data_IF_556859632180
#
_entry.id   IF_556859632180
#
_cell.length_a   1.000
_cell.length_b   1.000
_cell.length_c   1.000
_cell.angle_alpha   90.00
_cell.angle_beta   90.00
_cell.angle_gamma   90.00
#
_symmetry.space_group_name_H-M   'P 1'
#
loop_
_entity.id
_entity.type
_entity.pdbx_description
1 polymer ?
#
# COMPACT_ATOMS: atom_id res chain seq x y z
N UNK A 1 3.28 -14.22 -5.05
CA UNK A 1 3.55 -13.17 -6.11
C UNK A 1 2.92 -11.85 -5.26
N UNK A 2 3.19 -10.99 -4.74
CA UNK A 2 2.65 -9.79 -4.09
C UNK A 2 2.17 -8.49 -4.80
N UNK A 3 0.68 -8.37 -4.55
CA UNK A 3 0.20 -7.74 -6.11
C UNK A 3 -0.54 -6.54 -4.89
N UNK A 4 -0.50 -5.48 -5.55
CA UNK A 4 -1.48 -4.40 -5.12
C UNK A 4 -2.01 -3.22 -6.06
N UNK A 5 -3.31 -3.75 -6.25
CA UNK A 5 -4.10 -2.76 -6.96
C UNK A 5 -5.33 -1.76 -6.27
N UNK A 6 -5.20 -0.50 -7.12
CA UNK A 6 -6.04 0.54 -6.93
C UNK A 6 -7.17 0.74 -8.16
N UNK A 7 -8.27 0.96 -7.56
CA UNK A 7 -9.61 1.37 -8.14
C UNK A 7 -10.08 2.28 -7.49
N UNK A 8 -10.68 3.23 -8.09
CA UNK A 8 -11.42 4.49 -8.20
C UNK A 8 -12.92 4.03 -8.84
N UNK A 9 -13.98 3.88 -7.64
CA UNK A 9 -15.45 3.16 -7.94
C UNK A 9 -16.36 4.17 -7.34
N UNK A 10 -17.32 4.05 -7.50
CA UNK A 10 -18.92 4.38 -7.31
C UNK A 10 -19.54 3.46 -6.32
N UNK A 11 -19.30 2.04 -6.36
CA UNK A 11 -20.00 1.16 -5.24
C UNK A 11 -19.20 0.70 -3.80
N UNK A 12 -18.82 1.56 -3.45
CA UNK A 12 -18.49 1.45 -1.54
C UNK A 12 -19.77 1.40 -0.98
N UNK A 13 -19.49 0.52 -0.07
CA UNK A 13 -20.88 0.67 1.32
C UNK A 13 -20.54 1.99 2.01
N UNK A 14 -22.19 2.10 1.90
CA UNK A 14 -22.55 3.31 2.88
C UNK A 14 -21.59 4.23 3.91
N UNK A 15 -21.48 5.08 3.46
CA UNK A 15 -20.12 6.13 4.34
C UNK A 15 -18.83 5.64 4.39
N UNK A 16 -18.50 4.37 3.29
CA UNK A 16 -16.83 4.55 3.29
C UNK A 16 -16.89 5.19 1.93
N UNK A 17 -15.48 5.59 2.40
CA UNK A 17 -14.26 6.89 1.00
C UNK A 17 -13.48 6.06 0.77
N UNK A 18 -12.69 4.70 1.59
CA UNK A 18 -11.80 3.97 0.99
C UNK A 18 -12.19 2.16 1.53
N UNK A 19 -11.63 1.40 0.94
CA UNK A 19 -11.87 0.19 0.82
C UNK A 19 -10.37 -0.84 1.34
N UNK A 20 -10.08 -1.45 2.36
CA UNK A 20 -8.57 -2.36 1.62
C UNK A 20 -8.92 -3.84 1.75
N UNK A 21 -8.87 -4.80 1.21
CA UNK A 21 -9.07 -5.87 0.71
C UNK A 21 -7.86 -6.85 1.31
N UNK A 22 -7.72 -7.79 1.47
CA UNK A 22 -6.18 -8.81 1.27
C UNK A 22 -6.79 -10.05 1.52
N UNK A 23 -5.99 -10.25 0.41
CA UNK A 23 -6.06 -11.98 0.63
C UNK A 23 -4.66 -12.89 -0.40
N UNK A 24 -4.31 -13.04 0.25
CA UNK A 24 -2.86 -14.01 0.31
C UNK A 24 -1.76 -13.41 -0.90
N UNK A 25 -1.42 -12.01 -0.20
CA UNK A 25 -0.28 -11.35 -1.01
C UNK A 25 -1.00 -10.61 -1.98
N UNK A 26 -2.23 -11.10 -1.98
CA UNK A 26 -2.86 -9.68 -3.02
C UNK A 26 -3.75 -8.48 -1.78
N UNK A 27 -3.42 -7.21 -2.57
CA UNK A 27 -4.36 -6.23 -1.97
C UNK A 27 -5.13 -5.01 -2.97
N UNK A 28 -6.41 -5.38 -2.60
CA UNK A 28 -7.40 -4.19 -3.58
C UNK A 28 -8.18 -3.32 -2.83
N UNK A 29 -7.17 -1.95 -3.38
CA UNK A 29 -7.85 -0.84 -2.11
C UNK A 29 -8.94 -0.13 -3.11
N UNK A 30 -9.95 0.43 -2.81
CA UNK A 30 -11.32 0.67 -3.41
C UNK A 30 -11.35 2.49 -3.43
N UNK A 31 -11.79 3.48 -3.87
CA UNK A 31 -11.86 4.39 -3.19
C UNK A 31 -12.97 5.13 -4.25
N UNK A 32 -13.38 5.69 -3.28
CA UNK A 32 -14.78 6.35 -3.75
C UNK A 32 -14.59 8.05 -4.64
N UNK A 33 -14.76 7.34 -5.89
CA UNK A 33 -14.62 8.65 -6.87
C UNK A 33 -15.78 9.83 -6.80
N UNK A 34 -16.32 9.52 -6.05
CA UNK A 34 -17.34 10.72 -6.08
C UNK A 34 -17.04 11.89 -5.33
N UNK A 35 -15.92 11.50 -4.51
CA UNK A 35 -15.70 12.48 -3.33
C UNK A 35 -14.36 13.43 -3.69
N UNK A 36 -14.09 14.23 -2.91
CA UNK A 36 -12.50 14.56 -2.37
C UNK A 36 -11.67 14.12 -2.32
N UNK A 37 -10.27 14.04 -3.34
CA UNK A 37 -9.27 13.33 -2.79
C UNK A 37 -8.63 13.09 -1.76
N UNK A 38 -8.56 14.49 -1.06
CA UNK A 38 -8.69 14.76 0.69
C UNK A 38 -9.07 13.91 1.73
N UNK A 39 -10.07 14.29 1.11
CA UNK A 39 -11.32 13.19 2.41
C UNK A 39 -10.94 11.88 2.20
N UNK A 40 -10.89 11.17 0.79
CA UNK A 40 -10.56 9.90 0.42
C UNK A 40 -9.01 9.41 1.20
N UNK A 41 -8.17 10.36 0.85
CA UNK A 41 -6.61 9.80 1.76
C UNK A 41 -6.80 10.21 3.12
N UNK A 42 -7.67 10.70 3.68
CA UNK A 42 -7.87 10.94 5.43
C UNK A 42 -8.23 9.32 5.62
N UNK A 43 -9.59 8.79 5.11
CA UNK A 43 -10.28 7.53 4.93
C UNK A 43 -8.95 6.34 4.76
N UNK A 44 -8.13 6.54 3.69
CA UNK A 44 -7.57 5.60 3.12
C UNK A 44 -6.07 5.33 4.73
N UNK A 45 -5.40 6.96 5.04
CA UNK A 45 -4.69 6.27 5.74
C UNK A 45 -5.68 5.81 7.31
N UNK A 46 -6.40 5.86 7.31
CA UNK A 46 -7.16 4.94 8.57
C UNK A 46 -7.28 3.46 8.09
N UNK A 47 -8.04 3.05 6.88
CA UNK A 47 -8.07 1.96 6.28
C UNK A 47 -6.47 1.08 6.62
N UNK A 48 -5.49 1.99 5.83
CA UNK A 48 -4.04 1.27 5.92
C UNK A 48 -3.78 0.71 7.01
N UNK A 49 -3.83 2.09 8.29
CA UNK A 49 -3.39 1.93 9.43
C UNK A 49 -4.55 0.21 10.00
N UNK A 50 -5.71 -0.15 9.78
CA UNK A 50 -5.93 -1.00 9.93
C UNK A 50 -5.27 -2.14 9.66
N UNK A 51 -5.22 -2.33 8.31
CA UNK A 51 -4.03 -3.33 7.73
C UNK A 51 -2.90 -3.24 8.26
N UNK A 52 -2.34 -2.61 8.29
CA UNK A 52 -0.77 -2.51 8.99
C UNK A 52 -0.97 -3.37 10.49
N UNK A 53 -2.21 -3.36 11.06
CA UNK A 53 -2.59 -3.24 12.56
C UNK A 53 -2.79 -5.00 12.34
N UNK A 54 -3.20 -5.72 11.64
CA UNK A 54 -3.67 -6.88 11.42
C UNK A 54 -2.91 -7.82 11.07
N UNK A 55 -2.50 -7.20 9.47
CA UNK A 55 -1.68 -8.31 8.56
C UNK A 55 -0.53 -8.10 8.90
N UNK A 56 0.11 -9.92 8.65
CA UNK A 56 1.69 -9.65 8.62
C UNK A 56 2.19 -9.76 7.49
N UNK A 57 2.73 -8.18 7.59
CA UNK A 57 3.12 -7.73 6.29
C UNK A 57 4.82 -7.19 7.49
N UNK A 58 5.91 -7.65 6.01
CA UNK A 58 7.42 -7.69 6.35
C UNK A 58 8.14 -6.64 5.66
N UNK A 59 8.98 -5.81 5.51
CA UNK A 59 9.93 -5.39 5.16
C UNK A 59 11.23 -5.99 5.77
N UNK A 60 11.90 -6.23 4.68
CA UNK A 60 13.36 -6.74 4.55
C UNK A 60 14.32 -5.42 4.33
N UNK A 61 14.96 -4.61 5.50
CA UNK A 61 16.17 -3.79 5.42
C UNK A 61 16.98 -4.13 5.52
N UNK A 62 17.93 -4.38 4.99
CA UNK A 62 19.13 -4.86 4.74
C UNK A 62 19.34 -6.44 5.36
N UNK A 63 19.98 -6.65 6.61
CA UNK A 63 19.87 -7.97 7.24
C UNK A 63 18.54 -8.10 8.37
N UNK A 64 18.17 -7.00 8.27
CA UNK A 64 16.62 -6.90 9.26
C UNK A 64 15.01 -6.93 8.47
N UNK A 65 14.63 -7.80 9.32
CA UNK A 65 13.44 -8.18 9.31
C UNK A 65 12.24 -7.53 9.89
N UNK A 66 11.99 -6.13 8.78
CA UNK A 66 10.97 -5.47 10.15
C UNK A 66 9.52 -5.20 10.12
N UNK A 67 8.86 -5.41 11.51
CA UNK A 67 7.52 -5.44 10.91
C UNK A 67 6.55 -4.65 11.77
N UNK A 68 5.51 -4.84 12.01
CA UNK A 68 4.27 -3.72 13.01
C UNK A 68 4.86 -3.62 14.60
N UNK A 69 5.32 -4.99 14.72
CA UNK A 69 5.94 -5.11 16.54
C UNK A 69 7.31 -4.61 16.52
N UNK A 70 8.46 -4.71 15.73
CA UNK A 70 9.62 -4.20 15.62
C UNK A 70 9.67 -2.63 16.89
N UNK A 71 10.48 -2.68 17.37
CA UNK A 71 10.71 -1.59 18.68
C UNK A 71 11.11 -0.54 18.10
N UNK A 72 10.86 0.68 18.13
CA UNK A 72 11.02 1.99 17.96
C UNK A 72 11.37 2.41 16.03
N UNK A 73 11.05 1.04 15.48
CA UNK A 73 10.69 1.21 13.96
C UNK A 73 9.61 0.00 13.77
N UNK A 74 8.37 0.46 13.79
CA UNK A 74 7.23 -0.50 13.83
C UNK A 74 7.09 -0.01 12.20
N UNK A 75 6.55 -1.16 11.41
CA UNK A 75 6.21 -0.92 10.28
C UNK A 75 4.80 -0.50 9.94
N UNK A 76 5.00 0.97 9.37
CA UNK A 76 4.00 1.78 9.42
C UNK A 76 3.64 2.28 7.33
N UNK A 77 2.90 2.41 6.95
CA UNK A 77 2.39 3.21 5.44
C UNK A 77 1.65 4.52 6.03
N UNK A 78 2.20 5.91 5.49
CA UNK A 78 1.51 6.72 5.64
C UNK A 78 1.50 7.60 3.83
N UNK A 79 -0.09 7.80 3.71
CA UNK A 79 -0.42 9.07 2.60
C UNK A 79 -0.40 10.12 2.93
N UNK A 80 0.18 11.20 2.17
CA UNK A 80 0.70 11.96 2.42
C UNK A 80 0.58 13.26 1.17
N UNK A 81 -0.77 13.95 1.16
CA UNK A 81 -0.86 15.49 0.21
C UNK A 81 0.36 16.12 0.43
N UNK A 82 1.23 16.76 -0.85
CA UNK A 82 2.15 17.02 -0.93
C UNK A 82 2.16 18.17 -2.28
N UNK A 83 2.07 19.17 -2.10
CA UNK A 83 2.41 20.02 -3.91
C UNK A 83 3.64 20.04 -4.15
N UNK A 84 3.87 19.93 -5.32
CA UNK A 84 5.33 19.99 -6.39
C UNK A 84 5.78 18.39 -6.07
N UNK A 85 4.95 17.60 -5.90
CA UNK A 85 5.89 15.98 -5.83
C UNK A 85 6.39 15.96 -7.56
N UNK A 86 7.66 14.98 -7.25
CA UNK A 86 8.78 14.80 -8.47
C UNK A 86 7.33 13.94 -10.20
N UNK A 87 7.04 13.29 -9.59
CA UNK A 87 5.14 12.32 -10.16
C UNK A 87 4.59 12.45 -9.55
N UNK A 88 3.55 11.98 -9.89
CA UNK A 88 1.77 11.77 -9.38
C UNK A 88 1.51 12.08 -8.21
N UNK A 89 2.23 10.25 -8.55
CA UNK A 89 2.71 10.03 -6.92
C UNK A 89 3.61 9.03 -6.69
N UNK A 90 4.38 8.90 -5.39
CA UNK A 90 5.98 9.01 -5.29
C UNK A 90 5.80 8.07 -3.91
N UNK A 91 6.50 7.52 -4.00
CA UNK A 91 6.60 6.04 -2.50
C UNK A 91 8.36 6.38 -2.33
N UNK A 92 8.37 6.73 -1.01
CA UNK A 92 9.50 6.93 -0.36
C UNK A 92 9.43 5.65 0.79
N UNK A 93 10.79 4.87 1.18
CA UNK A 93 10.65 4.01 1.54
C UNK A 93 11.99 4.25 2.33
N UNK A 94 11.59 4.35 3.94
CA UNK A 94 12.37 4.38 4.99
C UNK A 94 12.38 3.14 5.52
N UNK A 95 13.49 2.42 6.63
CA UNK A 95 13.08 1.22 7.58
C UNK A 95 12.65 1.63 8.44
N UNK A 96 11.20 0.64 8.80
CA UNK A 96 9.69 0.58 8.98
C UNK A 96 8.62 1.94 8.44
N UNK A 97 9.19 2.55 7.54
CA UNK A 97 7.85 3.92 7.03
C UNK A 97 8.01 4.01 5.53
N UNK A 98 7.04 4.08 5.02
CA UNK A 98 6.76 4.01 3.56
C UNK A 98 5.95 5.36 4.04
N UNK A 99 6.72 6.14 3.33
CA UNK A 99 5.66 7.43 2.90
C UNK A 99 5.10 7.36 1.48
N UNK A 100 4.18 7.85 1.22
CA UNK A 100 3.07 8.17 -0.33
C UNK A 100 2.94 9.15 -0.52
N UNK A 101 3.91 10.29 -1.04
CA UNK A 101 3.33 11.39 -1.55
C UNK A 101 2.04 11.40 -2.85
N UNK A 102 1.10 12.58 -1.95
CA UNK A 102 0.23 12.50 -3.51
C UNK A 102 0.19 14.03 -3.78
N UNK A 103 0.55 14.04 -5.41
CA UNK A 103 -0.42 15.57 -5.85
C UNK A 103 -1.28 15.58 -5.58
N UNK A 104 -2.08 16.84 -4.56
CA UNK A 104 -3.64 17.10 -4.59
C UNK A 104 -4.45 17.64 -5.26
N UNK A 105 -4.12 17.99 -6.80
CA UNK A 105 -4.11 18.25 -7.74
C UNK A 105 -5.14 17.05 -8.72
N UNK A 106 -4.43 16.02 -8.30
CA UNK A 106 -5.08 14.44 -8.80
C UNK A 106 -6.37 14.49 -8.52
N UNK A 107 -7.52 14.31 -9.63
CA UNK A 107 -8.40 13.33 -9.52
C UNK A 107 -8.33 11.99 -8.92
N UNK A 108 -9.31 11.46 -7.91
CA UNK A 108 -9.15 9.69 -7.30
C UNK A 108 -8.88 8.84 -8.07
N UNK A 109 -9.09 8.92 -9.69
CA UNK A 109 -9.30 8.17 -10.71
C UNK A 109 -7.76 8.15 -11.08
N UNK A 110 -6.86 9.77 -11.16
CA UNK A 110 -5.62 10.15 -11.25
C UNK A 110 -4.57 9.26 -10.38
N UNK A 111 -4.84 9.71 -8.97
CA UNK A 111 -4.63 8.46 -8.30
C UNK A 111 -4.72 6.89 -7.88
N UNK A 112 -5.70 6.27 -8.39
CA UNK A 112 -5.68 5.56 -8.23
C UNK A 112 -4.58 4.53 -9.41
N UNK A 113 -4.39 4.94 -11.19
CA UNK A 113 -4.11 4.52 -12.25
C UNK A 113 -2.47 4.67 -11.36
N UNK A 114 -2.40 6.00 -10.97
CA UNK A 114 -0.53 6.41 -10.40
C UNK A 114 -0.49 5.19 -9.24
N UNK A 115 -1.06 4.92 -8.19
CA UNK A 115 -0.75 4.40 -7.46
C UNK A 115 -0.25 2.76 -7.92
N UNK A 116 -1.57 2.41 -8.83
CA UNK A 116 -1.37 0.65 -9.01
C UNK A 116 -0.08 0.63 -10.09
N UNK A 117 0.55 1.65 -10.99
CA UNK A 117 1.54 1.31 -10.97
C UNK A 117 2.66 1.14 -10.34
N UNK A 118 2.49 2.76 -9.36
CA UNK A 118 3.80 3.16 -8.37
C UNK A 118 4.35 1.88 -7.41
N UNK A 119 2.94 1.16 -6.92
CA UNK A 119 3.26 0.05 -6.03
C UNK A 119 3.53 -1.30 -6.80
N UNK A 120 3.22 -1.24 -8.01
CA UNK A 120 4.04 -2.62 -8.83
C UNK A 120 5.22 -2.39 -8.77
N UNK A 121 6.20 -1.60 -9.33
CA UNK A 121 7.38 -1.14 -9.37
C UNK A 121 7.79 -1.06 -8.33
N UNK A 122 7.48 -0.21 -7.11
CA UNK A 122 7.62 -0.70 -5.84
C UNK A 122 8.34 -1.82 -5.08
N UNK A 123 6.81 -2.71 -5.03
CA UNK A 123 6.92 -3.94 -4.80
C UNK A 123 7.86 -5.48 -5.73
N UNK A 124 8.38 -4.60 -6.75
CA UNK A 124 8.95 -5.21 -7.54
C UNK A 124 10.85 -5.69 -7.33
N UNK A 125 10.90 -4.87 -6.46
CA UNK A 125 12.23 -4.51 -5.78
C UNK A 125 12.38 -5.91 -4.45
N UNK A 126 11.75 -6.78 -4.63
CA UNK A 126 11.22 -7.82 -3.77
C UNK A 126 12.04 -7.81 -2.21
N UNK A 127 11.85 -6.64 -1.53
CA UNK A 127 11.68 -6.13 -0.48
C UNK A 127 11.18 -6.52 0.79
N UNK A 128 9.95 -7.03 0.47
CA UNK A 128 8.75 -7.65 1.16
C UNK A 128 7.98 -8.36 0.82
N UNK A 129 7.66 -9.51 2.30
CA UNK A 129 7.07 -10.23 2.15
C UNK A 129 5.77 -10.62 3.13
N UNK A 130 4.68 -11.15 3.05
CA UNK A 130 3.75 -11.63 3.83
C UNK A 130 3.73 -13.15 4.32
N UNK A 131 3.37 -13.11 5.61
CA UNK A 131 2.68 -14.61 5.88
C UNK A 131 1.96 -14.67 5.86
N UNK A 132 0.76 -15.81 5.59
CA UNK A 132 0.22 -16.05 4.89
C UNK A 132 -0.37 -17.30 5.43
N UNK A 133 -1.12 -18.05 6.36
CA UNK A 133 -1.65 -19.40 6.99
C UNK A 133 -0.16 -20.07 7.22
N UNK A 134 1.19 -19.47 7.43
CA UNK A 134 2.28 -20.19 7.49
C UNK A 134 3.02 -20.29 5.83
N UNK A 135 2.77 -19.59 5.22
CA UNK A 135 3.33 -19.31 3.65
C UNK A 135 4.34 -18.21 3.92
N UNK A 136 5.44 -17.86 3.14
CA UNK A 136 5.55 -17.39 2.62
C UNK A 136 5.25 -16.38 1.57
N UNK A 137 4.72 -15.58 1.02
CA UNK A 137 4.38 -14.74 0.08
C UNK A 137 4.91 -13.47 -0.42
N UNK A 138 5.89 -14.18 -1.84
CA UNK A 138 6.73 -12.41 -2.15
C UNK A 138 6.79 -12.43 -3.65
N UNK A 139 7.83 -11.63 -3.98
CA UNK A 139 7.87 -11.72 -5.40
C UNK A 139 8.97 -12.54 -5.94
N UNK A 140 9.60 -13.48 -5.31
CA UNK A 140 11.14 -14.21 -5.53
C UNK A 140 9.92 -15.54 -7.11
N UNK A 141 10.92 -15.65 -7.89
CA UNK A 141 10.36 -16.59 -8.47
C UNK A 141 10.28 -17.45 -8.17
N UNK A 142 8.64 -18.49 -8.58
CA UNK A 142 8.70 -19.74 -7.76
C UNK A 142 9.62 -21.00 -8.36
N UNK A 143 10.15 -21.44 -7.39
CA UNK A 143 11.30 -22.22 -6.85
C UNK A 143 11.05 -23.47 -8.24
N UNK A 144 12.02 -23.67 -9.46
CA UNK A 144 11.75 -24.66 -10.21
C UNK A 144 11.72 -25.63 -9.83
N UNK A 145 10.46 -26.49 -10.06
CA UNK A 145 10.22 -27.90 -9.68
C UNK A 145 11.47 -28.55 -10.68
N UNK A 146 12.29 -29.15 -9.33
CA UNK A 146 13.01 -29.92 -10.24
C UNK A 146 12.70 -31.64 -10.10
#
# INVERSE_FOLDING_TARGET
>A
MLDVTYEATTNLAPGRLAEITEDRGRIRVRLDQTQPLEAVVTNLNGEITRLMSSAHWFQLWRDEIICRDTPGRPLKIEYLLKMRVPLASWVDEGKGLVSVYIDPALTVQGFAASMTSATRDFLAGGQWFQLYAGEIIDNSPEPHKV
#
